data_IF_508744593720
#
_entry.id   IF_508744593720
#
_cell.length_a   1.000
_cell.length_b   1.000
_cell.length_c   1.000
_cell.angle_alpha   90.00
_cell.angle_beta   90.00
_cell.angle_gamma   90.00
#
_symmetry.space_group_name_H-M   'P 1'
#
loop_
_entity.id
_entity.type
_entity.pdbx_description
1 polymer ?
#
# COMPACT_ATOMS: atom_id res chain seq x y z
N UNK A 1 -47.70 -13.91 31.22
CA UNK A 1 -47.21 -14.00 29.79
C UNK A 1 -46.10 -12.78 29.34
N UNK A 2 -44.99 -13.23 30.29
CA UNK A 2 -43.66 -12.46 29.39
C UNK A 2 -43.16 -12.59 28.38
N UNK A 3 -43.55 -12.10 26.86
CA UNK A 3 -42.84 -11.94 25.81
C UNK A 3 -41.71 -11.45 26.26
N UNK A 4 -40.32 -12.59 26.39
CA UNK A 4 -39.12 -12.12 26.15
C UNK A 4 -38.91 -10.82 24.64
N UNK A 5 -38.69 -10.42 24.67
CA UNK A 5 -38.15 -9.43 23.44
C UNK A 5 -36.73 -9.90 23.58
N UNK A 6 -36.64 -10.47 21.94
CA UNK A 6 -35.31 -11.02 21.64
C UNK A 6 -34.20 -9.67 21.96
N UNK A 7 -32.97 -9.52 21.76
CA UNK A 7 -32.40 -8.05 21.96
C UNK A 7 -32.29 -7.66 20.51
N UNK A 8 -33.00 -6.60 20.30
CA UNK A 8 -32.60 -6.08 19.10
C UNK A 8 -31.46 -5.69 18.83
N UNK A 9 -31.15 -6.46 17.72
CA UNK A 9 -29.33 -6.24 17.14
C UNK A 9 -28.99 -5.34 17.32
N UNK A 10 -28.15 -4.60 17.93
CA UNK A 10 -27.84 -3.31 18.16
C UNK A 10 -27.23 -3.36 16.64
N UNK A 11 -28.42 -2.35 16.26
CA UNK A 11 -27.53 -1.63 14.90
C UNK A 11 -26.01 -1.26 15.16
N UNK A 12 -24.79 -1.26 14.43
CA UNK A 12 -23.48 -0.54 14.78
C UNK A 12 -23.91 0.59 14.21
N UNK A 13 -23.34 1.67 14.74
CA UNK A 13 -23.46 2.74 13.98
C UNK A 13 -22.61 3.00 13.02
N UNK A 14 -23.24 3.28 11.73
CA UNK A 14 -22.67 3.44 10.75
C UNK A 14 -21.87 4.39 10.52
N UNK A 15 -20.53 4.35 9.90
CA UNK A 15 -19.49 5.46 10.04
C UNK A 15 -20.26 6.94 9.64
N UNK A 16 -20.10 7.88 9.81
CA UNK A 16 -20.25 8.78 9.25
C UNK A 16 -19.53 9.52 8.18
N UNK A 17 -21.20 10.21 6.90
CA UNK A 17 -20.76 10.41 5.60
C UNK A 17 -19.81 10.99 5.77
N UNK A 18 -19.25 12.28 7.28
CA UNK A 18 -18.38 13.13 6.91
C UNK A 18 -16.75 12.56 7.22
N UNK A 19 -16.71 11.61 8.08
CA UNK A 19 -15.49 10.65 7.96
C UNK A 19 -15.55 9.69 6.80
N UNK A 20 -16.26 9.18 6.35
CA UNK A 20 -15.77 8.49 4.69
C UNK A 20 -15.31 9.67 3.93
N UNK A 21 -15.74 10.80 3.63
CA UNK A 21 -15.45 11.76 2.89
C UNK A 21 -14.11 12.61 3.32
N UNK A 22 -13.80 12.60 4.73
CA UNK A 22 -12.45 12.81 4.94
C UNK A 22 -11.55 11.39 5.22
N UNK A 23 -11.90 10.61 4.95
CA UNK A 23 -11.05 9.15 4.22
C UNK A 23 -10.07 9.50 2.87
N UNK A 24 -11.39 9.89 2.07
CA UNK A 24 -11.44 9.99 0.48
C UNK A 24 -10.11 11.09 0.61
N UNK A 25 -10.52 12.27 1.04
CA UNK A 25 -9.42 13.19 1.06
C UNK A 25 -7.92 13.16 1.91
N UNK A 26 -8.10 12.45 2.74
CA UNK A 26 -6.57 11.78 3.26
C UNK A 26 -6.01 11.08 2.36
N UNK A 27 -6.54 10.09 1.71
CA UNK A 27 -6.01 8.98 1.18
C UNK A 27 -5.42 9.88 -0.55
N UNK A 28 -6.01 10.86 -1.03
CA UNK A 28 -5.82 11.72 -2.38
C UNK A 28 -4.72 12.59 -1.95
N UNK A 29 -4.78 13.12 -0.47
CA UNK A 29 -3.75 14.21 -0.25
C UNK A 29 -2.25 13.53 0.24
N UNK A 30 -2.93 12.36 1.10
CA UNK A 30 -1.20 12.04 1.53
C UNK A 30 -1.05 11.31 0.02
N UNK A 31 -1.25 10.40 -0.73
CA UNK A 31 -0.44 10.11 -1.88
C UNK A 31 0.10 11.44 -2.50
N UNK A 32 -0.70 12.06 -2.79
CA UNK A 32 -0.03 13.80 -3.43
C UNK A 32 1.38 14.08 -2.69
N UNK A 33 1.31 14.08 -1.14
CA UNK A 33 2.43 14.84 -0.33
C UNK A 33 3.34 13.88 -0.88
N UNK A 34 2.91 12.37 -0.67
CA UNK A 34 4.41 11.28 -0.37
C UNK A 34 4.96 11.28 -2.30
N UNK A 35 4.30 11.67 -3.21
CA UNK A 35 4.90 11.79 -4.69
C UNK A 35 5.96 12.94 -4.92
N UNK A 36 5.68 13.79 -3.78
CA UNK A 36 7.12 14.91 -3.97
C UNK A 36 8.35 14.30 -3.88
N UNK A 37 8.48 13.18 -3.28
CA UNK A 37 9.49 12.74 -3.15
C UNK A 37 10.04 11.63 -4.30
N UNK A 38 11.52 10.49 -4.11
CA UNK A 38 12.05 9.51 -4.99
C UNK A 38 12.52 10.53 -6.27
N UNK A 39 11.50 10.46 -7.12
CA UNK A 39 12.32 10.57 -8.75
C UNK A 39 12.32 12.33 -8.51
N UNK A 40 11.65 13.17 -7.93
CA UNK A 40 11.95 14.52 -7.86
C UNK A 40 13.07 15.25 -6.87
N UNK A 41 13.30 14.55 -5.92
CA UNK A 41 14.50 14.53 -4.92
C UNK A 41 16.09 14.31 -5.57
N UNK A 42 15.82 13.45 -6.58
CA UNK A 42 17.09 12.66 -7.01
C UNK A 42 17.53 13.83 -8.25
N UNK A 43 16.68 14.08 -9.29
CA UNK A 43 16.52 15.40 -9.83
C UNK A 43 16.94 16.92 -9.31
N UNK A 44 15.93 16.67 -8.53
CA UNK A 44 16.64 18.26 -7.78
C UNK A 44 17.99 18.27 -7.20
N UNK A 45 18.72 17.47 -6.73
CA UNK A 45 20.11 17.56 -5.81
C UNK A 45 21.28 16.82 -7.37
N UNK A 46 20.42 16.51 -8.71
CA UNK A 46 21.37 16.65 -9.63
C UNK A 46 21.44 17.77 -10.37
N UNK A 47 20.69 18.56 -9.85
CA UNK A 47 20.52 20.28 -10.62
C UNK A 47 21.41 21.00 -9.87
N UNK A 48 21.34 20.56 -8.37
CA UNK A 48 22.59 21.11 -7.19
C UNK A 48 23.59 20.73 -7.39
N UNK A 49 23.94 20.27 -8.73
CA UNK A 49 25.53 19.44 -8.36
C UNK A 49 26.00 18.51 -7.88
N UNK A 50 25.09 17.55 -7.31
CA UNK A 50 25.83 16.99 -6.52
C UNK A 50 26.17 15.85 -7.19
N UNK A 51 27.44 14.97 -6.85
CA UNK A 51 27.55 13.60 -7.21
C UNK A 51 27.01 12.30 -7.28
N UNK A 52 26.83 11.91 -7.98
CA UNK A 52 25.33 10.20 -8.11
C UNK A 52 25.96 9.60 -7.25
N UNK A 53 27.10 9.50 -7.18
CA UNK A 53 27.29 8.82 -5.57
C UNK A 53 26.90 9.25 -4.37
N UNK A 54 26.78 10.54 -4.34
CA UNK A 54 25.70 11.31 -2.65
C UNK A 54 24.38 11.04 -2.90
N UNK A 55 23.89 11.38 -4.35
CA UNK A 55 22.74 11.19 -4.26
C UNK A 55 21.83 9.66 -3.95
N UNK A 56 22.83 8.60 -4.62
CA UNK A 56 22.46 7.05 -4.61
C UNK A 56 22.49 7.22 -2.72
N UNK A 57 23.77 8.02 -2.31
CA UNK A 57 24.05 7.28 -0.82
C UNK A 57 22.34 7.82 0.25
N UNK A 58 22.47 9.35 -0.56
CA UNK A 58 21.17 9.71 0.94
C UNK A 58 20.02 9.00 0.35
N UNK A 59 19.64 8.96 -0.91
CA UNK A 59 18.20 7.87 -1.16
C UNK A 59 18.32 6.67 -0.72
N UNK A 60 19.49 5.95 -0.31
CA UNK A 60 19.87 4.50 0.42
C UNK A 60 19.35 5.01 1.95
N UNK A 61 20.11 5.47 2.51
CA UNK A 61 19.82 6.17 3.66
C UNK A 61 18.50 6.08 4.22
N UNK A 62 17.71 6.88 3.48
CA UNK A 62 16.23 7.38 3.27
C UNK A 62 15.23 5.87 3.35
N UNK A 63 15.76 5.15 2.33
CA UNK A 63 15.00 4.11 1.94
C UNK A 63 15.37 2.55 3.82
N UNK A 64 16.75 2.74 4.10
CA UNK A 64 16.77 2.01 4.84
C UNK A 64 16.48 2.10 5.95
N UNK A 65 16.03 3.46 6.54
CA UNK A 65 14.98 3.88 7.49
C UNK A 65 13.50 3.49 7.65
N UNK A 66 13.25 3.93 6.08
CA UNK A 66 11.82 3.83 5.87
C UNK A 66 11.64 1.56 5.89
N UNK A 67 12.51 1.16 5.76
CA UNK A 67 12.69 -0.71 6.07
C UNK A 67 12.65 -1.14 6.94
N UNK A 68 13.38 -0.16 8.02
CA UNK A 68 13.61 -0.22 9.48
C UNK A 68 12.18 0.35 10.47
N UNK A 69 11.79 1.17 9.82
CA UNK A 69 10.46 1.73 10.65
C UNK A 69 8.97 0.80 10.22
N UNK A 70 9.28 -0.09 9.70
CA UNK A 70 8.14 -0.36 9.36
C UNK A 70 7.91 -1.73 10.32
N UNK A 71 8.02 -2.13 10.78
CA UNK A 71 7.88 -3.34 11.98
C UNK A 71 7.56 -2.28 13.42
N UNK A 72 8.40 -1.27 13.77
CA UNK A 72 8.02 -0.58 15.22
C UNK A 72 7.03 -0.08 15.08
N UNK A 73 6.68 0.45 13.22
CA UNK A 73 5.68 2.50 13.21
C UNK A 73 4.39 0.85 13.34
N UNK A 74 4.41 -0.76 13.07
CA UNK A 74 3.05 -1.67 12.63
C UNK A 74 2.90 -1.74 14.24
N UNK A 75 3.84 -2.15 15.39
CA UNK A 75 3.52 -2.04 16.30
C UNK A 75 3.06 -0.76 17.18
N UNK A 76 3.58 0.54 16.64
CA UNK A 76 3.35 1.61 17.66
C UNK A 76 1.85 1.49 17.35
N UNK A 77 0.80 1.71 15.87
CA UNK A 77 -0.34 1.43 15.85
C UNK A 77 -1.17 0.51 16.32
N UNK A 78 -0.54 -0.51 16.76
CA UNK A 78 -1.40 -1.49 17.84
C UNK A 78 -1.77 -0.76 18.95
N UNK A 79 -0.81 -0.19 19.08
CA UNK A 79 -0.91 0.25 20.89
C UNK A 79 -1.56 1.49 20.95
N UNK A 80 -1.56 2.52 20.06
CA UNK A 80 -1.82 3.87 19.99
C UNK A 80 -3.15 3.81 19.12
N UNK A 81 -4.35 4.56 20.23
CA UNK A 81 -5.49 4.62 20.07
C UNK A 81 -5.72 6.07 19.00
N UNK A 82 -4.76 6.75 19.20
CA UNK A 82 -5.10 7.97 18.49
C UNK A 82 -4.39 8.15 16.99
N UNK A 83 -5.09 7.06 16.30
CA UNK A 83 -4.36 6.99 14.87
C UNK A 83 -4.70 8.00 13.81
N UNK A 84 -5.45 9.08 13.97
CA UNK A 84 -5.55 9.81 13.41
C UNK A 84 -4.47 11.17 13.68
N UNK A 85 -4.00 11.04 14.91
CA UNK A 85 -3.14 12.25 15.62
C UNK A 85 -1.73 11.61 14.83
N UNK A 86 -1.47 9.98 15.14
CA UNK A 86 0.25 10.12 14.38
C UNK A 86 -0.38 9.72 12.82
N UNK A 87 -1.36 10.03 12.36
CA UNK A 87 -1.26 9.82 10.81
C UNK A 87 -1.23 11.78 10.60
N UNK A 88 -1.32 12.70 11.53
CA UNK A 88 -1.51 13.95 11.15
C UNK A 88 0.01 14.38 11.70
N UNK A 89 0.59 13.54 12.55
CA UNK A 89 2.21 13.87 13.12
C UNK A 89 2.78 13.45 11.93
N UNK A 90 2.59 12.08 11.45
CA UNK A 90 3.78 11.37 10.30
C UNK A 90 3.27 12.50 9.23
N UNK A 91 2.49 13.01 8.67
CA UNK A 91 2.39 14.07 7.45
C UNK A 91 2.92 15.20 7.65
N UNK A 92 2.68 15.83 8.90
CA UNK A 92 3.52 17.28 9.53
C UNK A 92 4.83 16.42 8.80
N UNK A 93 5.49 15.62 9.40
CA UNK A 93 7.13 15.33 9.79
C UNK A 93 7.46 15.08 8.01
N UNK A 94 6.40 14.67 7.08
CA UNK A 94 6.99 14.46 5.82
C UNK A 94 6.97 15.60 5.34
N UNK A 95 5.90 16.98 5.29
CA UNK A 95 5.96 17.98 4.85
C UNK A 95 7.20 18.52 5.17
N UNK A 96 7.48 19.17 6.24
CA UNK A 96 8.72 19.41 7.01
C UNK A 96 9.80 18.77 6.37
N UNK A 97 10.23 17.86 6.07
CA UNK A 97 11.33 16.76 5.52
C UNK A 97 11.19 17.43 4.07
N UNK A 98 10.59 17.48 3.36
CA UNK A 98 10.27 18.54 2.44
C UNK A 98 10.93 19.58 1.97
N UNK A 99 10.60 20.34 3.08
CA UNK A 99 10.67 21.96 3.18
C UNK A 99 12.46 22.12 3.32
N UNK A 100 13.29 20.73 4.43
CA UNK A 100 14.29 21.14 4.56
C UNK A 100 15.10 20.48 3.44
N UNK A 101 14.59 19.45 2.74
CA UNK A 101 15.33 19.23 1.68
C UNK A 101 15.09 20.12 0.55
N UNK A 102 14.23 21.14 0.23
CA UNK A 102 13.89 21.61 -1.07
C UNK A 102 15.15 22.97 -0.98
N UNK A 103 14.82 23.85 0.93
CA UNK A 103 15.33 24.94 1.16
C UNK A 103 16.99 24.80 1.34
N UNK A 104 17.05 23.52 2.07
CA UNK A 104 18.65 23.22 2.50
C UNK A 104 19.53 22.22 1.54
N UNK A 105 20.06 22.03 0.67
CA UNK A 105 20.70 21.24 -0.39
C UNK A 105 22.03 20.71 0.57
N UNK A 106 22.26 20.60 2.07
CA UNK A 106 23.16 20.19 2.86
C UNK A 106 23.38 18.55 2.52
N UNK A 107 24.08 17.84 2.43
CA UNK A 107 24.45 16.33 2.97
C UNK A 107 23.46 15.70 4.14
N UNK A 108 24.32 16.48 5.04
CA UNK A 108 23.54 15.91 6.81
C UNK A 108 22.03 16.36 6.53
N UNK A 109 21.53 17.41 6.27
CA UNK A 109 20.07 18.16 6.46
C UNK A 109 19.10 17.28 5.44
N UNK A 110 19.88 17.15 4.27
CA UNK A 110 18.85 15.89 3.16
C UNK A 110 18.97 15.03 3.59
N UNK A 111 20.16 14.13 4.02
CA UNK A 111 19.96 12.56 4.65
C UNK A 111 18.93 12.26 6.08
N UNK A 112 19.02 13.33 6.56
CA UNK A 112 18.22 13.91 7.89
C UNK A 112 16.06 14.02 7.20
N UNK A 113 16.30 14.84 6.49
CA UNK A 113 14.76 14.87 5.83
C UNK A 113 14.58 13.56 5.00
N UNK A 114 15.42 12.87 4.58
CA UNK A 114 14.86 11.49 4.16
C UNK A 114 14.89 10.88 4.70
N UNK A 115 15.45 10.47 6.25
CA UNK A 115 15.34 9.49 7.43
C UNK A 115 13.99 9.68 7.98
N UNK A 116 13.34 11.12 8.32
CA UNK A 116 12.41 11.04 8.91
C UNK A 116 10.98 10.99 7.94
N UNK A 117 11.25 11.30 6.81
CA UNK A 117 10.77 10.89 5.39
C UNK A 117 10.17 9.59 5.37
N UNK A 118 11.39 8.33 5.15
CA UNK A 118 11.04 7.36 5.25
C UNK A 118 10.71 6.77 6.83
N UNK A 119 11.01 7.05 8.24
CA UNK A 119 10.58 6.86 9.20
C UNK A 119 8.82 6.50 9.16
N UNK A 120 8.42 8.00 8.47
CA UNK A 120 7.06 8.12 8.24
C UNK A 120 6.16 7.30 7.07
N UNK A 121 7.45 7.45 6.40
CA UNK A 121 6.23 6.60 4.77
C UNK A 121 6.72 4.81 5.56
N UNK A 122 6.85 4.51 6.57
CA UNK A 122 6.69 2.91 7.12
C UNK A 122 5.89 2.54 7.60
N UNK A 123 5.17 3.64 7.93
CA UNK A 123 3.61 3.47 8.96
C UNK A 123 2.62 4.36 8.75
N UNK A 124 2.55 5.18 7.48
CA UNK A 124 1.74 6.09 7.10
C UNK A 124 0.15 5.43 6.47
N UNK A 125 0.96 4.12 5.30
CA UNK A 125 0.04 3.07 4.20
C UNK A 125 -0.63 2.49 5.89
N UNK A 126 -0.14 1.50 6.32
CA UNK A 126 -0.86 1.01 7.64
C UNK A 126 -2.03 2.32 8.75
N UNK A 127 -1.45 2.95 9.03
CA UNK A 127 -2.23 3.92 9.27
C UNK A 127 -3.69 4.16 9.05
N UNK A 128 -3.46 4.39 7.21
CA UNK A 128 -4.69 4.65 6.92
C UNK A 128 -5.55 3.26 6.75
N UNK A 129 -4.71 2.15 6.93
CA UNK A 129 -5.55 1.05 6.38
C UNK A 129 -6.21 0.93 7.96
N UNK A 130 -5.39 0.85 9.19
CA UNK A 130 -5.89 1.02 9.98
C UNK A 130 -7.17 1.77 10.91
N UNK A 131 -7.36 2.83 9.87
CA UNK A 131 -8.40 3.85 10.16
C UNK A 131 -9.42 3.78 9.34
N UNK A 132 -9.38 3.13 8.55
CA UNK A 132 -9.98 1.90 7.50
C UNK A 132 -11.17 1.30 8.09
N UNK A 133 -10.39 0.35 8.64
CA UNK A 133 -10.75 -0.64 9.48
C UNK A 133 -11.63 -0.38 10.33
N UNK A 134 -10.91 0.38 11.59
CA UNK A 134 -11.69 1.19 12.65
C UNK A 134 -13.06 2.02 12.10
N UNK A 135 -12.91 2.49 10.91
CA UNK A 135 -14.65 2.92 10.32
C UNK A 135 -15.63 2.09 10.07
N UNK A 136 -15.20 0.92 8.89
CA UNK A 136 -16.22 0.35 8.66
C UNK A 136 -16.10 -1.11 8.70
N UNK A 137 -15.26 -1.43 9.84
CA UNK A 137 -15.33 -3.02 9.78
C UNK A 137 -15.14 -4.07 9.09
N UNK A 138 -14.45 -5.18 9.17
CA UNK A 138 -14.35 -6.32 8.52
C UNK A 138 -15.40 -6.48 7.40
N UNK A 139 -16.33 -6.18 7.30
CA UNK A 139 -17.60 -6.67 6.35
C UNK A 139 -17.75 -5.70 5.21
N UNK A 140 -17.01 -4.23 5.23
CA UNK A 140 -17.27 -2.91 4.46
C UNK A 140 -15.95 -2.89 3.49
N UNK A 141 -14.53 -3.69 4.73
CA UNK A 141 -13.73 -2.94 4.33
C UNK A 141 -12.76 -3.39 2.88
N UNK A 142 -13.49 -4.44 2.14
CA UNK A 142 -12.75 -4.60 0.84
C UNK A 142 -13.26 -2.83 -0.18
N UNK A 143 -14.47 -2.96 -0.02
CA UNK A 143 -15.27 -1.69 -0.51
C UNK A 143 -13.94 -0.65 -0.37
N UNK A 144 -14.13 -0.21 1.08
CA UNK A 144 -13.54 0.91 1.38
C UNK A 144 -11.89 0.82 0.66
N UNK A 145 -11.19 -0.29 0.57
CA UNK A 145 -9.89 0.00 0.69
C UNK A 145 -9.84 -0.04 -1.01
N UNK A 146 -10.89 -0.37 -2.06
CA UNK A 146 -11.13 -0.19 -3.45
C UNK A 146 -11.06 1.48 -3.57
N UNK A 147 -11.95 1.71 -2.70
CA UNK A 147 -11.90 3.36 -2.77
C UNK A 147 -11.14 4.01 -2.21
N UNK A 148 -10.29 3.80 -1.47
CA UNK A 148 -8.68 4.12 -1.10
C UNK A 148 -8.56 4.36 -2.18
N UNK A 149 -7.57 3.23 -2.37
CA UNK A 149 -7.07 3.11 -3.69
C UNK A 149 -7.19 3.84 -4.73
N UNK A 150 -8.05 4.26 -5.05
CA UNK A 150 -8.71 4.83 -6.40
C UNK A 150 -8.30 6.27 -5.79
N UNK A 151 -9.02 6.64 -4.66
CA UNK A 151 -8.62 8.09 -4.48
C UNK A 151 -6.68 8.49 -4.35
N UNK A 152 -6.20 7.62 -3.65
CA UNK A 152 -4.53 7.46 -3.51
C UNK A 152 -4.06 7.47 -4.84
N UNK A 153 -4.76 6.45 -5.98
CA UNK A 153 -3.97 6.91 -7.23
C UNK A 153 -4.15 8.36 -8.16
N UNK A 154 -5.64 8.41 -7.52
CA UNK A 154 -6.25 9.99 -8.35
C UNK A 154 -5.22 10.97 -8.09
N UNK A 155 -4.61 11.30 -6.47
CA UNK A 155 -4.27 12.26 -5.78
C UNK A 155 -2.27 12.13 -6.48
N UNK A 156 -1.75 10.86 -6.34
CA UNK A 156 -0.33 10.55 -6.60
C UNK A 156 -0.71 11.26 -8.47
N UNK A 157 -1.73 11.21 -9.08
CA UNK A 157 -1.65 11.41 -10.54
C UNK A 157 -1.73 13.30 -10.61
N UNK A 158 -2.76 13.31 -9.83
CA UNK A 158 -2.85 14.89 -10.17
C UNK A 158 -1.38 15.73 -9.44
N UNK A 159 -0.29 14.62 -8.13
CA UNK A 159 0.15 15.89 -7.63
C UNK A 159 1.45 15.54 -8.81
N UNK A 160 1.51 14.45 -9.43
CA UNK A 160 2.52 14.44 -10.68
C UNK A 160 2.86 15.41 -11.02
N UNK A 161 1.53 15.99 -12.13
CA UNK A 161 1.39 16.64 -13.28
C UNK A 161 1.57 18.31 -12.13
N UNK A 162 0.59 18.42 -11.14
CA UNK A 162 0.72 19.80 -10.35
C UNK A 162 2.72 20.08 -10.15
N UNK A 163 3.15 19.15 -9.96
CA UNK A 163 4.51 18.90 -9.33
C UNK A 163 5.76 18.83 -10.54
N UNK A 164 5.30 18.25 -11.69
CA UNK A 164 6.13 18.32 -12.87
C UNK A 164 5.75 19.46 -13.66
N UNK A 165 4.60 20.20 -13.85
CA UNK A 165 4.34 21.80 -14.62
C UNK A 165 5.18 22.61 -13.73
N UNK A 166 4.92 22.56 -12.13
CA UNK A 166 6.10 23.55 -11.27
C UNK A 166 7.24 23.57 -10.91
N UNK A 167 7.68 22.13 -12.02
CA UNK A 167 9.35 22.21 -11.69
C UNK A 167 9.81 22.42 -13.16
N UNK A 168 8.72 22.45 -13.87
CA UNK A 168 8.88 23.26 -15.58
C UNK A 168 8.97 25.10 -15.59
N UNK A 169 7.91 25.14 -14.75
CA UNK A 169 7.42 26.87 -14.71
C UNK A 169 8.66 27.38 -14.06
N UNK A 170 8.58 27.07 -12.87
CA UNK A 170 9.34 27.45 -11.71
C UNK A 170 10.54 26.98 -11.37
N UNK A 171 10.54 25.86 -10.28
CA UNK A 171 11.67 25.26 -10.61
C UNK A 171 11.49 24.21 -9.44
N UNK A 172 12.83 23.16 -9.21
CA UNK A 172 12.87 22.34 -8.78
C UNK A 172 12.50 22.18 -7.28
N UNK A 173 12.86 23.67 -6.59
CA UNK A 173 12.64 23.68 -5.17
C UNK A 173 11.05 24.06 -4.54
N UNK A 174 10.50 24.56 -5.86
CA UNK A 174 9.03 24.72 -5.95
C UNK A 174 8.09 23.56 -5.36
N UNK A 175 8.57 22.18 -6.07
CA UNK A 175 7.92 21.11 -6.40
C UNK A 175 7.65 20.58 -4.68
N UNK A 176 8.91 20.83 -3.86
CA UNK A 176 8.86 20.80 -2.14
C UNK A 176 7.87 21.84 -1.94
N UNK A 177 7.68 22.81 -2.21
CA UNK A 177 6.96 23.52 -1.45
C UNK A 177 4.96 23.36 -1.87
N UNK A 178 5.03 22.99 -2.97
CA UNK A 178 3.74 22.08 -3.12
C UNK A 178 3.61 21.03 -2.40
N UNK A 179 4.42 19.99 -2.37
CA UNK A 179 4.46 18.70 -1.51
C UNK A 179 4.17 19.05 -0.58
N UNK A 180 4.56 20.06 0.53
CA UNK A 180 4.43 20.87 1.46
C UNK A 180 3.38 21.12 1.79
N UNK A 181 2.84 21.92 1.10
CA UNK A 181 1.30 22.66 1.15
C UNK A 181 0.14 21.81 0.90
N UNK A 182 0.61 20.62 0.72
CA UNK A 182 -0.92 19.30 0.72
C UNK A 182 -1.11 18.68 2.06
N UNK A 183 -0.16 19.19 3.01
CA UNK A 183 -0.43 19.26 4.47
C UNK A 183 -1.55 19.78 4.85
N UNK A 184 -2.03 20.77 4.04
CA UNK A 184 -2.93 21.99 4.43
C UNK A 184 -4.34 21.06 4.52
N UNK A 185 -4.96 20.88 2.89
CA UNK A 185 -5.85 19.85 3.05
C UNK A 185 -6.37 18.94 3.47
N UNK A 186 -5.09 18.01 3.76
CA UNK A 186 -5.10 16.39 4.34
C UNK A 186 -5.21 17.01 5.75
N UNK A 187 -5.08 17.91 6.64
CA UNK A 187 -5.19 17.80 8.00
C UNK A 187 -6.85 18.55 7.78
N UNK A 188 -7.69 19.42 7.19
CA UNK A 188 -8.60 19.45 7.06
C UNK A 188 -9.40 18.38 6.56
N UNK A 189 -8.99 17.13 5.39
CA UNK A 189 -9.67 15.89 5.55
C UNK A 189 -9.58 14.88 6.67
N UNK A 190 -8.48 14.94 7.80
CA UNK A 190 -8.36 14.57 8.97
C UNK A 190 -9.30 14.84 10.06
N UNK A 191 -9.43 16.29 10.09
CA UNK A 191 -10.38 16.95 10.93
C UNK A 191 -11.90 16.20 10.66
N UNK A 192 -12.42 15.83 9.48
CA UNK A 192 -13.46 15.59 8.87
C UNK A 192 -13.82 13.94 9.62
N UNK A 193 -12.65 13.55 9.91
CA UNK A 193 -12.78 12.13 10.61
C UNK A 193 -13.50 12.24 12.40
N UNK A 194 -14.73 11.43 12.49
CA UNK A 194 -15.29 12.06 14.17
C UNK A 194 -14.25 10.89 14.94
N UNK A 195 -13.54 11.95 16.09
CA UNK A 195 -12.55 10.31 16.81
C UNK A 195 -13.50 9.26 17.06
N UNK A 196 -14.99 9.80 16.88
CA UNK A 196 -15.93 8.41 17.80
C UNK A 196 -16.32 7.54 16.58
N UNK A 197 -15.67 7.87 15.29
CA UNK A 197 -16.48 6.99 14.65
C UNK A 197 -15.08 5.36 14.08
N UNK A 198 -13.81 6.08 14.64
CA UNK A 198 -12.84 5.12 14.89
C UNK A 198 -12.46 4.10 15.80
N UNK A 199 -13.15 2.98 15.76
CA UNK A 199 -13.44 2.15 16.73
C UNK A 199 -11.98 1.56 16.95
N UNK A 200 -10.89 1.23 17.84
CA UNK A 200 -9.98 1.18 18.07
C UNK A 200 -9.63 -0.45 18.25
N UNK A 201 -10.34 -1.14 18.85
CA UNK A 201 -10.70 -3.12 18.36
C UNK A 201 -10.53 -2.82 17.31
N UNK A 202 -11.74 -2.82 16.85
CA UNK A 202 -11.79 -2.90 14.74
C UNK A 202 -10.30 -2.19 13.98
N UNK A 203 -9.88 -1.36 13.98
CA UNK A 203 -8.64 -0.95 13.97
C UNK A 203 -7.17 -1.74 14.68
N UNK A 204 -7.26 -2.74 15.22
CA UNK A 204 -5.83 -3.58 15.29
C UNK A 204 -6.20 -5.03 14.94
N UNK A 205 -7.84 -5.37 14.65
CA UNK A 205 -8.49 -6.47 14.54
C UNK A 205 -8.59 -7.22 15.59
N UNK A 206 -8.77 -6.65 16.81
CA UNK A 206 -9.33 -7.57 18.16
C UNK A 206 -10.57 -7.88 17.92
N UNK A 207 -10.54 -9.24 19.34
CA UNK A 207 -11.86 -10.08 19.40
C UNK A 207 -13.26 -8.72 19.45
N UNK A 208 -14.29 -8.97 18.88
CA UNK A 208 -15.67 -8.08 19.47
C UNK A 208 -15.57 -7.75 20.85
N UNK A 209 -15.29 -8.86 21.75
CA UNK A 209 -15.43 -8.61 23.29
C UNK A 209 -13.49 -8.42 23.83
N UNK A 210 -12.93 -7.33 23.50
CA UNK A 210 -11.73 -7.36 24.06
C UNK A 210 -11.89 -6.48 24.91
N UNK A 211 -11.22 -6.83 26.26
CA UNK A 211 -11.27 -5.67 27.42
C UNK A 211 -10.04 -5.07 26.70
N UNK A 212 -10.48 -3.69 26.77
CA UNK A 212 -9.38 -2.61 26.76
C UNK A 212 -7.94 -2.65 27.23
N UNK A 213 -8.20 -3.02 28.29
CA UNK A 213 -7.18 -2.62 29.77
C UNK A 213 -6.14 -4.17 29.16
N UNK A 214 -6.42 -5.25 28.76
CA UNK A 214 -5.29 -6.18 28.23
C UNK A 214 -4.58 -5.89 26.70
N UNK A 215 -3.48 -5.68 27.05
CA UNK A 215 -2.16 -5.35 26.31
C UNK A 215 -2.27 -7.01 25.08
N UNK A 216 -2.07 -6.82 24.28
CA UNK A 216 -1.80 -7.96 22.91
C UNK A 216 -0.84 -8.49 23.08
N UNK A 217 -0.55 -9.75 23.19
CA UNK A 217 0.70 -10.55 23.08
C UNK A 217 2.17 -9.82 22.69
N UNK A 218 2.79 -9.54 23.36
CA UNK A 218 3.55 -8.71 22.69
C UNK A 218 4.97 -9.35 22.26
N UNK A 219 4.80 -10.99 21.90
CA UNK A 219 5.75 -11.74 21.00
C UNK A 219 6.04 -11.59 19.41
N UNK A 220 6.46 -11.19 19.20
CA UNK A 220 6.69 -10.80 17.25
C UNK A 220 6.60 -12.29 16.62
N UNK A 221 7.58 -13.36 17.59
CA UNK A 221 7.76 -14.64 17.03
C UNK A 221 6.43 -15.11 17.17
N UNK A 222 5.06 -15.42 18.59
CA UNK A 222 4.40 -15.88 18.55
C UNK A 222 3.17 -15.56 17.14
N UNK A 223 3.23 -14.34 16.37
CA UNK A 223 2.34 -13.76 15.56
C UNK A 223 2.90 -14.37 14.43
N UNK A 224 3.85 -14.55 14.51
CA UNK A 224 4.30 -15.38 13.14
C UNK A 224 3.91 -17.07 13.05
N UNK A 225 4.73 -17.41 14.19
CA UNK A 225 4.89 -19.05 14.23
C UNK A 225 2.85 -19.57 14.37
N UNK A 226 2.31 -18.15 14.54
CA UNK A 226 0.64 -18.74 14.58
C UNK A 226 -0.22 -18.81 13.32
N UNK A 227 0.71 -18.32 12.52
CA UNK A 227 -0.31 -17.82 11.13
C UNK A 227 0.84 -17.97 10.07
N UNK A 228 0.77 -19.37 9.74
CA UNK A 228 1.90 -19.37 8.48
C UNK A 228 1.35 -19.03 6.72
N UNK A 229 -0.05 -18.50 6.76
CA UNK A 229 -0.48 -17.52 6.01
C UNK A 229 -0.12 -16.81 5.50
N UNK A 230 0.41 -15.97 6.59
CA UNK A 230 0.85 -14.83 6.91
C UNK A 230 2.26 -14.55 6.33
N UNK A 231 3.17 -15.24 6.66
CA UNK A 231 4.47 -15.75 6.18
C UNK A 231 4.48 -16.32 4.67
N UNK A 232 3.31 -17.22 3.83
CA UNK A 232 3.44 -17.49 2.34
C UNK A 232 3.04 -16.25 1.69
N UNK A 233 2.03 -15.14 2.33
CA UNK A 233 1.90 -13.80 1.80
C UNK A 233 3.03 -13.39 1.89
N UNK A 234 3.87 -13.04 2.82
CA UNK A 234 4.84 -11.97 2.86
C UNK A 234 5.71 -12.57 1.91
N UNK A 235 6.58 -13.79 1.96
CA UNK A 235 7.55 -14.22 0.79
C UNK A 235 6.65 -14.25 -0.76
N UNK A 236 5.61 -14.03 -0.81
CA UNK A 236 4.77 -13.78 -1.90
C UNK A 236 4.88 -12.56 -2.43
N UNK A 237 4.48 -11.47 -1.70
CA UNK A 237 5.13 -10.15 -2.16
C UNK A 237 6.54 -9.78 -2.06
N UNK A 238 7.40 -10.59 -1.10
CA UNK A 238 8.33 -10.17 -1.53
C UNK A 238 9.58 -10.38 -2.97
N UNK A 239 8.92 -11.74 -3.03
CA UNK A 239 9.07 -12.19 -4.51
C UNK A 239 8.59 -11.34 -5.88
N UNK A 240 7.43 -10.65 -5.71
CA UNK A 240 6.51 -9.98 -6.84
C UNK A 240 7.41 -8.39 -6.76
N UNK A 241 7.81 -8.26 -5.43
CA UNK A 241 8.34 -6.59 -5.59
C UNK A 241 9.53 -6.90 -5.86
N UNK A 242 10.73 -8.14 -5.69
CA UNK A 242 11.56 -8.16 -6.38
C UNK A 242 11.76 -8.15 -7.75
N UNK A 243 10.71 -8.90 -8.42
CA UNK A 243 10.68 -8.60 -9.37
C UNK A 243 10.24 -7.49 -10.58
N UNK A 244 9.05 -6.73 -9.39
CA UNK A 244 8.54 -5.41 -10.12
C UNK A 244 9.25 -4.56 -10.54
N UNK A 245 9.93 -4.40 -9.03
CA UNK A 245 11.04 -2.86 -8.49
C UNK A 245 11.69 -2.44 -9.61
N UNK A 246 12.04 -3.13 -10.52
CA UNK A 246 13.48 -2.84 -11.72
C UNK A 246 13.39 -3.14 -12.66
N UNK A 247 11.56 -3.56 -13.02
CA UNK A 247 11.13 -2.84 -14.47
C UNK A 247 11.06 -1.75 -15.35
N UNK A 248 10.42 -0.90 -14.19
CA UNK A 248 10.02 0.82 -14.50
C UNK A 248 12.13 1.04 -14.96
N UNK A 249 12.66 0.88 -13.97
CA UNK A 249 14.30 1.27 -14.59
C UNK A 249 15.14 0.83 -15.82
N UNK A 250 14.90 -0.74 -15.90
CA UNK A 250 15.41 -1.37 -16.80
C UNK A 250 14.63 -0.81 -18.36
N UNK A 251 13.37 -0.50 -17.95
CA UNK A 251 12.38 0.46 -18.98
C UNK A 251 12.94 1.47 -19.61
N UNK A 252 13.37 1.89 -18.67
CA UNK A 252 13.92 3.40 -18.97
C UNK A 252 15.52 3.33 -19.50
N UNK A 253 16.31 2.62 -18.99
CA UNK A 253 17.28 2.27 -19.49
C UNK A 253 17.25 1.94 -21.25
N UNK A 254 16.39 0.78 -21.49
CA UNK A 254 16.60 0.81 -22.70
C UNK A 254 15.89 1.44 -23.72
N UNK A 255 14.92 2.54 -23.09
CA UNK A 255 14.43 4.06 -24.05
C UNK A 255 15.83 4.82 -23.99
N UNK A 256 16.49 4.97 -22.98
CA UNK A 256 17.53 5.86 -23.48
C UNK A 256 18.28 5.72 -24.15
N UNK A 257 19.02 4.50 -24.23
CA UNK A 257 20.30 4.38 -25.55
C UNK A 257 19.59 4.48 -26.61
N UNK A 258 18.04 4.25 -27.03
CA UNK A 258 17.64 4.48 -28.35
C UNK A 258 17.55 6.04 -28.56
N UNK A 259 18.22 7.27 -28.34
CA UNK A 259 18.23 8.30 -28.00
C UNK A 259 16.91 8.92 -28.23
N UNK A 260 16.27 10.09 -27.93
CA UNK A 260 15.83 11.13 -28.75
C UNK A 260 14.57 11.85 -27.29
N UNK A 261 14.45 13.43 -27.42
CA UNK A 261 14.02 14.10 -26.93
C UNK A 261 12.15 13.70 -26.38
N UNK A 262 11.72 12.59 -27.33
CA UNK A 262 10.26 11.65 -27.19
C UNK A 262 10.68 10.50 -26.01
N UNK A 263 11.53 10.41 -25.67
CA UNK A 263 11.82 9.05 -24.58
C UNK A 263 11.67 9.69 -23.30
N UNK A 264 11.30 11.13 -22.52
CA UNK A 264 11.21 11.58 -21.51
C UNK A 264 9.60 11.52 -21.16
N UNK A 265 8.82 11.57 -22.41
CA UNK A 265 7.36 11.72 -22.51
C UNK A 265 7.10 10.00 -22.81
N UNK A 266 7.64 8.87 -23.12
CA UNK A 266 7.27 7.69 -23.06
C UNK A 266 7.18 7.42 -21.45
N UNK A 267 8.65 7.74 -20.87
CA UNK A 267 8.94 7.67 -19.35
C UNK A 267 8.15 7.90 -18.52
N UNK A 268 7.12 9.27 -18.69
CA UNK A 268 5.90 9.36 -18.23
C UNK A 268 4.86 8.89 -18.47
N UNK A 269 4.41 8.19 -19.35
CA UNK A 269 3.53 7.70 -19.83
C UNK A 269 3.33 6.01 -19.11
N UNK A 270 4.80 6.03 -19.19
CA UNK A 270 4.86 4.51 -18.66
C UNK A 270 4.64 4.68 -17.21
N UNK A 271 4.61 5.54 -16.27
CA UNK A 271 4.29 6.18 -14.81
C UNK A 271 3.01 6.09 -14.75
N UNK A 272 2.35 6.66 -15.82
CA UNK A 272 0.73 7.31 -15.91
C UNK A 272 0.06 6.23 -15.76
N UNK A 273 0.48 5.62 -16.80
CA UNK A 273 -0.32 4.21 -17.49
C UNK A 273 -1.07 3.67 -16.02
N UNK A 274 -0.46 2.48 -15.55
CA UNK A 274 -0.19 2.24 -14.38
C UNK A 274 -1.22 2.81 -13.39
N UNK A 275 -0.98 3.99 -12.80
CA UNK A 275 -1.99 5.12 -12.06
C UNK A 275 -3.45 5.41 -12.64
N UNK A 276 -3.15 5.30 -14.02
CA UNK A 276 -4.80 5.52 -14.61
C UNK A 276 -5.78 4.21 -14.35
N UNK A 277 -4.85 3.07 -14.24
CA UNK A 277 -5.56 1.41 -14.24
C UNK A 277 -5.74 1.30 -13.37
N UNK A 278 -5.56 2.25 -12.21
CA UNK A 278 -5.58 1.08 -10.83
C UNK A 278 -6.84 2.36 -10.40
N UNK A 279 -7.12 3.67 -10.66
CA UNK A 279 -8.05 4.42 -10.22
C UNK A 279 -9.40 4.41 -10.93
N UNK A 280 -9.12 3.52 -11.72
CA UNK A 280 -10.69 2.95 -12.29
C UNK A 280 -10.53 2.06 -11.63
N UNK A 281 -9.65 0.55 -11.91
CA UNK A 281 -10.25 -0.65 -11.50
C UNK A 281 -10.17 -0.81 -9.94
N UNK A 282 -9.90 -0.28 -8.99
CA UNK A 282 -9.51 -0.29 -7.87
C UNK A 282 -10.86 -0.58 -7.20
N UNK A 283 -12.14 0.43 -7.29
CA UNK A 283 -13.12 -0.08 -6.65
C UNK A 283 -14.22 -1.14 -7.14
N UNK A 284 -13.54 -1.70 -8.60
CA UNK A 284 -14.54 -2.71 -8.75
C UNK A 284 -13.84 -3.99 -8.23
N UNK A 285 -12.24 -4.04 -8.03
CA UNK A 285 -11.34 -5.07 -7.25
C UNK A 285 -11.39 -5.24 -5.62
N UNK A 286 -12.38 -4.08 -5.28
CA UNK A 286 -12.81 -3.88 -3.96
C UNK A 286 -13.70 -4.70 -3.59
N UNK A 287 -14.88 -4.31 -4.47
CA UNK A 287 -16.17 -5.62 -4.64
C UNK A 287 -15.94 -6.62 -4.97
N UNK A 288 -15.27 -7.16 -6.18
CA UNK A 288 -14.91 -8.28 -6.25
C UNK A 288 -14.18 -9.23 -5.61
N UNK A 289 -13.74 -8.79 -4.31
CA UNK A 289 -12.94 -9.43 -2.94
C UNK A 289 -13.69 -10.19 -2.37
N UNK A 290 -15.10 -9.33 -1.97
CA UNK A 290 -16.26 -9.75 -1.45
C UNK A 290 -16.84 -10.69 -2.10
N UNK A 291 -16.99 -10.72 -3.39
CA UNK A 291 -17.67 -11.91 -4.29
C UNK A 291 -17.06 -13.10 -4.48
N UNK A 292 -15.72 -13.04 -5.59
CA UNK A 292 -15.05 -13.79 -5.44
C UNK A 292 -14.52 -14.58 -4.52
N UNK A 293 -13.61 -13.76 -3.54
CA UNK A 293 -12.37 -13.82 -3.01
C UNK A 293 -11.44 -13.84 -2.66
N UNK A 294 -10.05 -13.86 -2.31
CA UNK A 294 -9.42 -12.48 -2.19
C UNK A 294 -8.29 -13.57 -3.29
N UNK A 295 -8.10 -14.82 -3.33
CA UNK A 295 -6.65 -15.72 -3.77
C UNK A 295 -6.94 -15.72 -5.38
N UNK A 296 -8.21 -15.53 -6.35
CA UNK A 296 -8.74 -15.58 -7.50
C UNK A 296 -8.28 -14.53 -8.10
N UNK A 297 -8.42 -13.08 -7.35
CA UNK A 297 -7.91 -11.87 -7.33
C UNK A 297 -6.54 -11.41 -7.37
N UNK A 298 -6.22 -12.04 -6.30
CA UNK A 298 -4.46 -12.09 -6.08
C UNK A 298 -3.44 -12.67 -6.87
N UNK A 299 -3.62 -13.39 -7.57
CA UNK A 299 -3.11 -14.68 -8.66
C UNK A 299 -3.73 -14.10 -10.02
N UNK A 300 -4.69 -13.42 -10.44
CA UNK A 300 -4.81 -12.44 -11.70
C UNK A 300 -3.64 -11.05 -11.66
N UNK A 301 -3.25 -10.69 -10.13
CA UNK A 301 -2.41 -9.42 -10.10
C UNK A 301 -1.29 -9.87 -10.15
N UNK A 302 -0.56 -11.39 -9.74
CA UNK A 302 0.46 -11.83 -9.85
C UNK A 302 0.94 -12.58 -11.06
N UNK A 303 0.04 -12.98 -11.73
CA UNK A 303 0.35 -13.50 -13.33
C UNK A 303 0.44 -12.57 -14.19
N UNK A 304 -0.14 -11.40 -14.06
CA UNK A 304 0.03 -10.10 -14.86
C UNK A 304 1.41 -9.67 -15.21
N UNK A 305 2.21 -9.78 -13.94
CA UNK A 305 3.51 -9.35 -13.51
C UNK A 305 4.10 -9.89 -14.44
N UNK A 306 4.95 -11.75 -14.71
CA UNK A 306 5.56 -12.37 -15.52
C UNK A 306 4.93 -12.27 -16.97
N UNK A 307 3.67 -11.90 -17.16
CA UNK A 307 3.36 -11.81 -18.73
C UNK A 307 3.80 -10.36 -18.85
N UNK A 308 3.81 -9.36 -18.05
CA UNK A 308 4.71 -8.04 -18.37
C UNK A 308 6.14 -8.27 -18.57
N UNK A 309 6.77 -9.02 -17.74
CA UNK A 309 8.06 -9.43 -18.06
C UNK A 309 8.39 -9.62 -19.36
N UNK A 310 7.26 -10.83 -19.61
CA UNK A 310 8.18 -11.87 -21.08
C UNK A 310 7.61 -11.00 -22.51
N UNK A 311 6.65 -10.05 -21.81
CA UNK A 311 6.46 -8.96 -23.06
C UNK A 311 7.99 -7.85 -23.10
N UNK A 312 8.06 -7.70 -22.26
CA UNK A 312 9.18 -6.55 -22.39
C UNK A 312 10.26 -7.06 -22.77
N UNK A 313 10.62 -8.10 -22.77
CA UNK A 313 11.91 -9.20 -23.06
C UNK A 313 11.78 -9.24 -24.20
N UNK A 314 10.44 -9.58 -25.04
CA UNK A 314 10.16 -9.66 -26.48
C UNK A 314 10.21 -8.49 -27.26
N UNK A 315 9.26 -8.01 -26.67
CA UNK A 315 9.28 -5.90 -27.52
C UNK A 315 9.48 -4.62 -26.98
N UNK A 316 10.25 -4.11 -28.10
CA UNK A 316 11.41 -3.25 -27.28
C UNK A 316 10.72 -2.00 -28.06
N UNK A 317 9.12 -2.25 -28.43
CA UNK A 317 8.50 -0.83 -29.24
C UNK A 317 7.88 0.07 -28.11
N UNK A 318 8.46 1.50 -27.93
CA UNK A 318 8.10 2.57 -27.10
C UNK A 318 6.63 2.37 -27.07
N UNK A 319 5.65 2.57 -27.49
CA UNK A 319 4.34 2.49 -27.32
C UNK A 319 3.50 1.23 -27.28
N UNK A 320 4.07 -0.12 -27.20
CA UNK A 320 3.99 -1.38 -26.67
C UNK A 320 4.35 -1.75 -25.26
N UNK A 321 5.32 -0.66 -25.16
CA UNK A 321 5.62 -0.99 -23.65
C UNK A 321 4.41 0.00 -22.76
N UNK A 322 4.12 0.85 -23.33
CA UNK A 322 3.14 1.79 -22.85
C UNK A 322 1.96 1.05 -22.44
N UNK A 323 1.57 0.27 -23.72
CA UNK A 323 0.23 -0.76 -23.60
C UNK A 323 0.49 -1.41 -22.27
N UNK A 324 1.54 -2.47 -22.82
CA UNK A 324 1.74 -3.57 -21.77
C UNK A 324 2.15 -3.02 -20.42
N UNK A 325 2.00 -1.68 -19.95
CA UNK A 325 1.95 -1.13 -18.58
C UNK A 325 0.28 -1.33 -17.54
N UNK A 326 -0.57 -1.72 -18.69
CA UNK A 326 -2.31 -1.74 -18.34
C UNK A 326 -1.93 -3.01 -16.81
N UNK A 327 -0.83 -3.70 -17.27
CA UNK A 327 -0.68 -4.98 -16.61
C UNK A 327 -0.52 -4.79 -15.75
N UNK A 328 0.57 -3.81 -15.42
CA UNK A 328 1.11 -3.27 -13.96
C UNK A 328 0.07 -2.54 -13.24
N UNK A 329 -0.79 -1.70 -13.89
CA UNK A 329 -1.86 -1.36 -13.49
C UNK A 329 -2.92 -2.10 -12.54
N UNK A 330 -3.01 -3.27 -13.43
CA UNK A 330 -4.22 -4.60 -13.05
C UNK A 330 -3.18 -5.04 -11.94
N UNK A 331 -1.85 -5.25 -11.41
CA UNK A 331 -0.87 -5.83 -10.64
C UNK A 331 -1.31 -4.83 -9.51
N UNK A 332 -0.85 -3.25 -9.51
CA UNK A 332 -0.72 -2.58 -8.69
C UNK A 332 -2.58 -2.52 -7.90
N UNK A 333 -3.65 -2.38 -8.50
CA UNK A 333 -4.84 -2.42 -7.96
C UNK A 333 -5.11 -3.90 -7.33
N UNK A 334 -4.87 -5.20 -7.69
CA UNK A 334 -4.99 -5.96 -6.67
C UNK A 334 -4.14 -5.83 -5.72
N UNK A 335 -3.25 -6.02 -5.86
CA UNK A 335 -1.92 -5.43 -4.59
C UNK A 335 -2.44 -4.42 -3.86
N UNK A 336 -2.90 -3.06 -4.18
CA UNK A 336 -3.23 -1.84 -3.22
C UNK A 336 -4.45 -2.60 -2.57
N UNK A 337 -5.51 -3.09 -3.22
CA UNK A 337 -6.59 -3.19 -2.24
C UNK A 337 -6.50 -4.87 -1.57
N UNK A 338 -5.83 -5.66 -2.27
CA UNK A 338 -5.25 -6.70 -1.36
C UNK A 338 -5.06 -7.31 -0.48
N UNK A 339 -3.71 -6.04 0.03
CA UNK A 339 -2.64 -6.58 0.54
C UNK A 339 -3.30 -6.45 2.30
N UNK A 340 -3.73 -5.15 2.17
CA UNK A 340 -4.45 -4.71 3.49
C UNK A 340 -5.53 -5.88 3.78
N UNK A 341 -6.20 -6.09 2.97
CA UNK A 341 -7.51 -6.38 3.13
C UNK A 341 -7.08 -8.46 3.58
N UNK A 342 -6.14 -9.18 3.16
CA UNK A 342 -5.72 -10.02 3.71
C UNK A 342 -4.89 -10.29 4.76
N UNK A 343 -4.42 -9.14 5.25
CA UNK A 343 -3.32 -9.00 6.35
C UNK A 343 -4.98 -9.31 7.50
N UNK A 344 -5.72 -8.68 7.17
CA UNK A 344 -6.80 -8.23 8.08
C UNK A 344 -7.53 -9.49 8.07
N UNK A 345 -8.17 -10.22 6.88
CA UNK A 345 -8.54 -11.46 7.09
C UNK A 345 -7.46 -12.43 7.94
N UNK A 346 -6.69 -12.46 7.81
CA UNK A 346 -5.37 -13.35 8.71
C UNK A 346 -5.22 -13.21 9.72
N UNK A 347 -5.49 -11.93 10.48
CA UNK A 347 -4.89 -11.71 11.51
C UNK A 347 -6.20 -11.03 12.73
N UNK A 348 -7.26 -11.12 11.96
CA UNK A 348 -8.76 -11.00 12.83
C UNK A 348 -8.54 -11.70 13.98
N UNK A 349 -9.17 -11.54 15.14
CA UNK A 349 -9.01 -11.53 16.43
C UNK A 349 -7.56 -11.72 17.27
N UNK A 350 -6.50 -11.14 16.83
CA UNK A 350 -4.90 -11.20 17.07
C UNK A 350 -4.95 -10.05 17.97
N UNK A 351 -5.44 -8.33 17.20
CA UNK A 351 -4.83 -7.55 17.79
C UNK A 351 -3.44 -7.09 16.73
N UNK A 352 -3.54 -7.72 16.24
CA UNK A 352 -2.28 -7.30 15.46
C UNK A 352 -1.97 -7.16 14.19
N UNK A 353 -3.00 -6.75 13.33
CA UNK A 353 -3.31 -6.34 11.95
C UNK A 353 -2.10 -5.28 11.63
N UNK A 354 -1.70 -4.19 12.23
CA UNK A 354 -0.75 -3.26 11.81
C UNK A 354 0.82 -3.51 11.68
N UNK A 355 0.88 -4.45 13.27
CA UNK A 355 2.30 -5.18 12.64
C UNK A 355 2.23 -6.22 12.06
N UNK A 356 1.33 -6.78 11.49
CA UNK A 356 1.36 -7.59 9.93
C UNK A 356 1.65 -6.90 9.15
N UNK A 357 0.80 -5.62 8.90
CA UNK A 357 1.24 -4.76 7.90
C UNK A 357 2.83 -4.25 7.90
N UNK A 358 3.26 -4.22 8.92
CA UNK A 358 4.79 -3.69 9.15
C UNK A 358 5.51 -4.95 8.22
N UNK A 359 5.29 -6.31 8.70
CA UNK A 359 6.11 -7.52 8.16
C UNK A 359 6.19 -7.61 6.77
N UNK A 360 4.87 -7.87 6.43
CA UNK A 360 4.62 -7.41 5.02
C UNK A 360 4.90 -6.54 4.22
N UNK A 361 4.94 -5.21 4.48
CA UNK A 361 5.37 -4.37 3.84
C UNK A 361 7.31 -4.06 4.04
N UNK A 362 7.84 -4.44 4.61
CA UNK A 362 8.91 -5.08 5.51
C UNK A 362 9.53 -5.86 4.53
N UNK A 363 9.24 -7.46 3.96
CA UNK A 363 9.32 -8.27 2.94
C UNK A 363 9.06 -7.77 1.70
N UNK A 364 8.15 -6.62 1.63
CA UNK A 364 7.96 -6.27 0.25
C UNK A 364 9.18 -4.96 -0.25
N UNK A 365 9.54 -4.41 0.83
CA UNK A 365 10.55 -3.52 0.91
C UNK A 365 11.68 -3.86 0.51
N UNK A 366 11.94 -4.70 1.37
CA UNK A 366 13.36 -5.84 1.31
C UNK A 366 13.54 -6.62 -0.36
N UNK A 367 12.60 -7.14 -0.95
CA UNK A 367 12.18 -7.68 -1.95
C UNK A 367 12.79 -6.49 -3.38
N UNK A 368 11.90 -5.44 -2.98
CA UNK A 368 12.13 -4.40 -3.93
C UNK A 368 13.69 -3.55 -4.38
N UNK A 369 14.25 -3.54 -2.56
CA UNK A 369 15.79 -3.03 -3.05
C UNK A 369 16.66 -4.05 -3.02
N UNK A 370 16.84 -5.20 -3.00
CA UNK A 370 17.45 -6.27 -3.77
C UNK A 370 17.27 -6.33 -5.37
N UNK A 371 16.32 -5.93 -5.74
CA UNK A 371 15.35 -6.04 -7.14
C UNK A 371 16.48 -5.51 -8.19
N UNK A 372 16.54 -4.18 -7.67
CA UNK A 372 17.62 -3.45 -9.08
C UNK A 372 18.91 -3.65 -9.13
N UNK A 373 19.68 -4.31 -8.07
CA UNK A 373 20.67 -4.86 -8.01
C UNK A 373 20.68 -6.12 -8.71
N UNK A 374 19.83 -6.86 -8.92
CA UNK A 374 19.77 -7.93 -9.31
C UNK A 374 19.63 -7.95 -10.59
N UNK A 375 18.49 -7.66 -10.76
CA UNK A 375 18.14 -7.41 -12.22
C UNK A 375 19.30 -6.47 -13.00
N UNK A 376 20.25 -5.78 -12.47
CA UNK A 376 20.73 -4.76 -13.24
C UNK A 376 22.13 -5.86 -13.57
N UNK A 377 22.62 -6.50 -12.21
CA UNK A 377 23.64 -7.68 -12.86
C UNK A 377 23.41 -8.50 -14.07
N UNK A 378 22.14 -8.89 -14.07
CA UNK A 378 22.09 -9.40 -15.16
C UNK A 378 21.90 -9.20 -16.40
N UNK A 379 21.08 -7.53 -16.43
CA UNK A 379 21.08 -7.03 -17.59
C UNK A 379 22.57 -6.34 -18.39
N UNK A 380 23.52 -6.18 -17.26
CA UNK A 380 24.90 -5.78 -17.50
C UNK A 380 25.64 -6.84 -18.50
N UNK A 381 25.34 -8.45 -17.77
CA UNK A 381 26.63 -9.19 -18.31
C UNK A 381 26.01 -10.19 -19.38
N UNK A 382 24.51 -9.89 -19.50
CA UNK A 382 23.53 -10.58 -20.49
C UNK A 382 23.10 -9.89 -21.43
N UNK A 383 22.70 -8.46 -21.11
CA UNK A 383 22.05 -7.99 -22.26
C UNK A 383 20.16 -7.70 -21.15
N UNK A 384 19.61 -6.86 -21.79
CA UNK A 384 18.45 -5.85 -20.89
C UNK A 384 17.16 -7.44 -21.20
N UNK A 385 17.11 -8.03 -22.73
CA UNK A 385 16.13 -9.30 -23.25
C UNK A 385 16.21 -10.00 -21.37
N UNK A 386 17.39 -10.42 -21.24
CA UNK A 386 17.80 -11.02 -20.19
C UNK A 386 17.76 -11.18 -18.49
N UNK A 387 17.87 -9.76 -18.93
CA UNK A 387 17.23 -9.08 -17.30
C UNK A 387 15.73 -9.15 -16.87
N UNK A 388 14.78 -8.71 -18.07
CA UNK A 388 13.43 -8.96 -18.28
C UNK A 388 13.24 -10.60 -18.00
N UNK A 389 13.67 -11.48 -18.56
CA UNK A 389 13.13 -12.64 -18.61
C UNK A 389 13.63 -13.34 -16.98
N UNK A 390 14.63 -12.62 -16.82
CA UNK A 390 15.38 -13.28 -15.16
C UNK A 390 14.23 -12.68 -13.98
N UNK A 391 13.93 -11.55 -14.75
CA UNK A 391 12.39 -10.88 -13.89
C UNK A 391 11.07 -12.05 -14.36
N UNK A 392 10.53 -12.42 -15.11
CA UNK A 392 9.79 -13.24 -15.59
C UNK A 392 9.70 -14.46 -14.78
N UNK A 393 10.90 -15.13 -14.92
CA UNK A 393 11.25 -16.20 -13.40
C UNK A 393 10.56 -16.00 -12.22
N UNK A 394 11.51 -15.10 -11.94
CA UNK A 394 10.67 -15.10 -10.06
C UNK A 394 9.37 -14.68 -10.00
N UNK A 395 9.17 -13.63 -11.16
CA UNK A 395 7.50 -13.72 -10.88
C UNK A 395 6.69 -14.62 -11.19
N UNK A 396 7.12 -15.32 -11.75
CA UNK A 396 6.58 -16.51 -12.28
C UNK A 396 6.46 -17.14 -10.78
N UNK A 397 7.68 -17.98 -10.33
CA UNK A 397 8.01 -18.85 -9.34
C UNK A 397 6.96 -17.94 -7.97
N UNK A 398 7.19 -16.59 -8.08
CA UNK A 398 6.24 -15.69 -6.83
C UNK A 398 4.50 -16.82 -6.79
N UNK A 399 3.99 -16.41 -8.13
CA UNK A 399 2.96 -16.63 -8.88
C UNK A 399 2.40 -18.10 -8.61
N UNK A 400 3.34 -18.82 -8.71
CA UNK A 400 3.34 -20.15 -8.30
C UNK A 400 3.14 -20.81 -7.17
N UNK A 401 4.13 -20.23 -5.84
CA UNK A 401 3.84 -20.27 -4.75
C UNK A 401 2.79 -19.39 -3.96
N UNK A 402 2.14 -18.51 -4.99
CA UNK A 402 0.87 -18.17 -4.01
C UNK A 402 -0.20 -19.09 -4.42
N UNK A 403 -0.57 -19.24 -5.74
CA UNK A 403 -1.50 -20.33 -5.99
C UNK A 403 -1.16 -21.46 -6.14
N UNK A 404 0.38 -22.70 -5.08
CA UNK A 404 -0.25 -23.58 -4.49
C UNK A 404 -0.31 -23.40 -2.86
N UNK A 405 0.19 -22.48 -2.04
CA UNK A 405 0.45 -22.45 -0.85
C UNK A 405 -0.63 -21.28 -0.59
N UNK A 406 -0.88 -20.34 -0.80
CA UNK A 406 -1.79 -19.52 -0.34
C UNK A 406 -3.39 -19.81 -0.27
N UNK A 407 -4.06 -20.22 1.20
CA UNK A 407 -5.76 -20.31 1.60
C UNK A 407 -6.23 -19.11 0.71
N UNK A 408 -7.25 -19.75 1.10
CA UNK A 408 -8.88 -18.23 0.68
C UNK A 408 -8.86 -17.88 1.77
N UNK A 409 -8.85 -16.86 2.11
CA UNK A 409 -8.83 -15.96 3.15
C UNK A 409 -10.28 -15.16 3.34
N UNK A 410 -11.07 -15.30 2.94
CA UNK A 410 -12.38 -14.95 2.74
C UNK A 410 -12.73 -15.73 3.88
N UNK A 411 -13.39 -14.84 4.97
CA UNK A 411 -14.53 -14.83 5.84
C UNK A 411 -15.58 -16.04 5.66
N UNK A 412 -15.91 -17.22 5.45
CA UNK A 412 -17.11 -18.17 5.91
C UNK A 412 -18.26 -16.94 6.44
N UNK A 413 -19.55 -17.50 5.33
CA UNK A 413 -20.64 -16.98 6.19
C UNK A 413 -20.92 -17.65 7.52
N UNK A 414 -21.04 -16.89 8.44
CA UNK A 414 -21.76 -17.55 9.67
C UNK A 414 -22.53 -18.65 9.18
N UNK A 415 -22.39 -20.04 9.53
CA UNK A 415 -23.15 -21.12 9.94
C UNK A 415 -24.16 -20.73 10.24
N UNK A 416 -25.20 -20.45 9.86
CA UNK A 416 -26.48 -20.72 10.33
C UNK A 416 -26.80 -22.00 10.89
N UNK A 417 -27.06 -21.88 12.61
CA UNK A 417 -27.06 -23.26 13.46
C UNK A 417 -28.80 -23.25 12.51
N UNK A 418 -28.96 -24.38 12.31
CA UNK A 418 -30.74 -25.19 12.07
C UNK A 418 -31.04 -25.05 13.65
N UNK A 419 -32.26 -24.24 13.67
CA UNK A 419 -32.49 -23.70 15.05
C UNK A 419 -33.00 -25.19 15.37
N UNK A 420 -32.30 -25.84 16.37
CA UNK A 420 -32.73 -26.32 17.29
C UNK A 420 -33.35 -26.74 17.28
N UNK A 421 -34.20 -27.58 16.91
CA UNK A 421 -35.92 -28.49 17.01
C UNK A 421 -36.37 -28.19 18.58
N UNK A 422 -37.40 -27.22 18.64
CA UNK A 422 -38.14 -27.22 19.77
C UNK A 422 -38.93 -28.76 19.76
N UNK A 423 -38.70 -29.47 20.73
CA UNK A 423 -39.34 -30.63 20.84
C UNK A 423 -40.75 -30.94 21.04
N UNK A 424 -41.79 -31.05 19.72
CA UNK A 424 -43.13 -31.05 19.67
C UNK A 424 -43.51 -32.03 20.84
N UNK A 425 -43.53 -32.14 22.18
CA UNK A 425 -44.48 -33.15 22.43
C UNK A 425 -44.67 -31.98 24.19
N UNK A 426 -44.95 -31.86 24.14
CA UNK A 426 -46.38 -31.67 25.30
C UNK A 426 -48.18 -31.02 25.01
N UNK A 427 -48.96 -31.63 24.69
CA UNK A 427 -50.01 -31.40 24.76
C UNK A 427 -50.69 -32.06 25.59
N UNK A 428 -51.26 -32.00 26.70
CA UNK A 428 -52.23 -32.88 27.44
C UNK A 428 -53.41 -33.09 27.09
N UNK A 429 -53.85 -34.15 26.91
CA UNK A 429 -54.92 -34.49 26.34
C UNK A 429 -55.95 -34.25 27.15
N UNK A 430 -57.25 -34.41 27.09
CA UNK A 430 -58.71 -33.74 27.82
C UNK A 430 -59.12 -34.47 28.87
#
# INVERSE_FOLDING_TARGET
MSVALTPLDTLEPSPSRSSLRGLDGTNLFLAGLLSGFGPYVAVYLADEKWTRSNIGLVLTIGGIAGLLSQLPGGELLDIIRAKRALLAVGAAVTAVSALIIGYHPHFTLVAAGLVLQGICGGFLGAAVAAISLGLVGQNALADRLGRNQRFASTGGLLAAGIMGFTGYVLSYRAIFLVAAALVLPLFVALIRIGPGDVHFGRSVGAPEHHDPSTPPPRSLRASLCRNPGLLIFAACLFLFQFANASMLPLAGEALAYKGGHRSSLVISALIIMPQVIVALMAPWAGRHARIWGRRPLLLIGFAALPIRALLFALFAHPFLLIGFQVLDGVSGTMLGVLTALVVSDLTTGTGRFNLSQGIVGMASGIGASLSTAASGLLAENFGLPVGFLGIAVVSLLGTLILWLFMPETKPSAPRTRPASGIPANSVPAP
#
